data_IF_421886801952
#
_entry.id   IF_421886801952
#
_cell.length_a   1.000
_cell.length_b   1.000
_cell.length_c   1.000
_cell.angle_alpha   90.00
_cell.angle_beta   90.00
_cell.angle_gamma   90.00
#
_symmetry.space_group_name_H-M   'P 1'
#
loop_
_entity.id
_entity.type
_entity.pdbx_description
1 polymer ?
#
# COMPACT_ATOMS: atom_id res chain seq x y z
N UNK A 1 23.19 9.60 51.28
CA UNK A 1 21.64 9.48 52.02
C UNK A 1 21.38 10.14 50.97
N UNK A 2 21.51 11.35 50.26
CA UNK A 2 20.68 12.46 49.44
C UNK A 2 20.02 11.32 48.13
N UNK A 3 21.22 10.58 47.48
CA UNK A 3 21.20 9.88 46.78
C UNK A 3 20.28 8.46 46.45
N UNK A 4 19.49 8.17 47.60
CA UNK A 4 18.75 7.17 47.66
C UNK A 4 17.41 7.64 47.92
N UNK A 5 17.55 8.97 48.83
CA UNK A 5 16.57 9.76 48.88
C UNK A 5 15.77 10.12 47.24
N UNK A 6 16.76 10.69 46.43
CA UNK A 6 16.33 11.42 45.71
C UNK A 6 15.93 10.64 43.94
N UNK A 7 16.35 8.97 44.10
CA UNK A 7 15.60 7.97 43.31
C UNK A 7 14.69 7.54 43.88
N UNK A 8 13.94 7.64 45.55
CA UNK A 8 12.27 7.11 45.81
C UNK A 8 11.83 8.20 45.57
N UNK A 9 11.99 9.64 45.24
CA UNK A 9 11.45 10.71 45.50
C UNK A 9 11.27 10.98 43.80
N UNK A 10 11.92 10.35 42.82
CA UNK A 10 11.58 10.27 41.57
C UNK A 10 10.67 8.86 41.10
N UNK A 11 10.92 7.95 41.82
CA UNK A 11 10.17 6.71 41.72
C UNK A 11 8.53 7.15 42.42
N UNK A 12 8.68 7.94 43.31
CA UNK A 12 7.29 8.24 43.93
C UNK A 12 6.35 9.12 43.28
N UNK A 13 7.06 10.33 42.36
CA UNK A 13 6.44 10.87 41.39
C UNK A 13 6.06 10.01 40.67
N UNK A 14 6.65 9.33 39.62
CA UNK A 14 6.50 8.32 38.80
C UNK A 14 5.21 7.33 38.75
N UNK A 15 4.73 7.33 40.14
CA UNK A 15 3.83 6.13 40.33
C UNK A 15 2.32 7.72 39.97
N UNK A 16 2.95 8.49 41.11
CA UNK A 16 1.47 9.66 40.40
C UNK A 16 1.52 10.45 39.25
N UNK A 17 2.32 10.09 38.45
CA UNK A 17 2.07 10.73 36.93
C UNK A 17 0.96 9.66 35.89
N UNK A 18 0.84 8.84 36.36
CA UNK A 18 0.07 7.87 35.91
C UNK A 18 -1.67 8.38 36.10
N UNK A 19 -2.19 9.24 35.21
CA UNK A 19 -3.19 9.59 35.48
C UNK A 19 -4.34 8.39 35.36
N UNK A 20 -5.23 8.66 35.84
CA UNK A 20 -6.27 7.24 35.84
C UNK A 20 -6.95 7.07 34.98
N UNK A 21 -6.91 5.66 34.20
CA UNK A 21 -7.88 5.22 33.18
C UNK A 21 -9.39 5.74 33.31
N UNK A 22 -10.18 7.21 32.96
CA UNK A 22 -10.90 7.28 33.14
C UNK A 22 -11.38 7.67 32.02
N UNK A 23 -12.64 6.93 31.70
CA UNK A 23 -13.57 6.86 30.67
C UNK A 23 -13.76 7.92 29.73
N UNK A 24 -13.13 8.31 28.74
CA UNK A 24 -13.38 9.60 27.49
C UNK A 24 -15.21 9.91 27.80
N UNK A 25 -15.37 10.77 28.15
CA UNK A 25 -16.82 11.66 27.84
C UNK A 25 -17.19 11.33 26.03
N UNK A 26 -18.18 10.56 26.18
CA UNK A 26 -19.14 10.86 24.59
C UNK A 26 -18.98 11.93 24.06
N UNK A 27 -18.60 12.38 23.32
CA UNK A 27 -18.27 13.52 22.31
C UNK A 27 -19.10 14.54 21.74
N UNK A 28 -19.69 15.38 21.28
CA UNK A 28 -20.88 15.79 21.47
C UNK A 28 -21.12 15.23 19.79
N UNK A 29 -20.11 15.67 19.20
CA UNK A 29 -19.58 15.20 17.58
C UNK A 29 -18.99 14.02 17.47
N UNK A 30 -19.75 13.03 17.83
CA UNK A 30 -18.62 11.34 17.86
C UNK A 30 -19.17 11.58 16.04
N UNK A 31 -17.83 11.16 15.28
CA UNK A 31 -17.97 10.41 14.15
C UNK A 31 -18.31 8.51 13.99
N UNK A 32 -19.90 8.74 13.32
CA UNK A 32 -20.08 7.19 13.68
C UNK A 32 -18.93 5.94 13.46
N UNK A 33 -19.44 4.95 13.52
CA UNK A 33 -18.41 3.91 13.68
C UNK A 33 -18.46 3.33 11.92
N UNK A 34 -19.66 3.37 10.97
CA UNK A 34 -19.47 3.24 9.43
C UNK A 34 -18.20 4.71 9.04
N UNK A 35 -18.80 5.56 9.34
CA UNK A 35 -17.93 6.74 8.84
C UNK A 35 -16.21 7.01 9.33
N UNK A 36 -16.36 6.50 10.53
CA UNK A 36 -15.08 6.16 11.27
C UNK A 36 -14.18 4.96 10.48
N UNK A 37 -14.71 3.95 9.62
CA UNK A 37 -14.36 2.84 8.73
C UNK A 37 -13.96 3.44 7.95
N UNK A 38 -14.38 4.18 6.58
CA UNK A 38 -14.37 4.52 5.84
C UNK A 38 -13.28 5.88 6.02
N UNK A 39 -13.36 6.57 6.75
CA UNK A 39 -12.16 7.31 7.25
C UNK A 39 -11.24 7.04 7.77
N UNK A 40 -10.79 6.19 8.30
CA UNK A 40 -9.58 4.62 8.58
C UNK A 40 -8.98 4.41 7.17
N UNK A 41 -9.99 3.67 6.50
CA UNK A 41 -9.61 2.98 5.32
C UNK A 41 -8.83 4.13 4.52
N UNK A 42 -9.36 5.60 4.22
CA UNK A 42 -8.68 6.51 3.38
C UNK A 42 -7.46 6.81 3.82
N UNK A 43 -7.01 6.76 5.23
CA UNK A 43 -5.74 7.39 5.94
C UNK A 43 -4.94 6.44 5.73
N UNK A 44 -5.12 4.68 5.83
CA UNK A 44 -4.36 4.08 5.71
C UNK A 44 -4.08 3.88 4.13
N UNK A 45 -4.60 4.19 3.45
CA UNK A 45 -4.40 4.15 1.76
C UNK A 45 -3.63 5.02 1.54
N UNK A 46 -3.97 6.34 1.77
CA UNK A 46 -2.91 7.49 1.51
C UNK A 46 -1.62 7.07 2.20
N UNK A 47 -1.38 6.49 3.98
CA UNK A 47 -0.40 6.34 4.24
C UNK A 47 0.64 5.37 3.49
N UNK A 48 -0.46 4.43 2.99
CA UNK A 48 0.81 3.45 2.15
C UNK A 48 1.37 4.39 0.72
N UNK A 49 0.61 4.90 -0.07
CA UNK A 49 0.81 5.85 -0.52
C UNK A 49 2.13 7.12 -0.90
N UNK A 50 1.88 7.11 0.84
CA UNK A 50 2.62 8.90 0.98
C UNK A 50 4.19 8.32 0.17
N UNK A 51 4.71 7.25 0.46
CA UNK A 51 6.48 6.84 -0.14
C UNK A 51 5.94 6.89 -1.88
N UNK A 52 5.37 7.09 -2.35
CA UNK A 52 5.42 7.04 -4.11
C UNK A 52 5.34 8.03 -4.74
N UNK A 53 4.95 9.56 -4.08
CA UNK A 53 4.44 10.45 -4.71
C UNK A 53 5.12 12.18 -3.87
N UNK A 54 5.67 11.81 -2.64
CA UNK A 54 5.43 12.79 -1.28
C UNK A 54 5.89 14.30 -1.94
N UNK A 55 7.04 14.69 -2.72
CA UNK A 55 7.51 15.51 -3.35
C UNK A 55 6.58 16.21 -4.56
N UNK A 56 5.55 15.87 -5.02
CA UNK A 56 4.57 16.16 -5.77
C UNK A 56 3.40 16.77 -4.68
N UNK A 57 3.20 16.18 -3.30
CA UNK A 57 2.18 16.53 -2.77
C UNK A 57 2.70 17.98 -1.75
N UNK A 58 4.33 18.02 -1.46
CA UNK A 58 4.48 18.75 -0.67
C UNK A 58 5.38 20.02 -1.52
N UNK A 59 5.04 20.02 -2.46
CA UNK A 59 5.25 21.41 -4.46
C UNK A 59 3.88 22.05 -3.92
N UNK A 60 2.80 21.35 -4.02
CA UNK A 60 1.56 21.86 -4.02
C UNK A 60 1.01 22.20 -2.67
N UNK A 61 1.79 22.32 -1.68
CA UNK A 61 1.51 22.82 -0.39
C UNK A 61 0.05 22.05 0.06
N UNK A 62 -0.32 20.47 -0.67
CA UNK A 62 -1.07 19.66 0.34
C UNK A 62 -0.81 19.02 1.12
N UNK A 63 -1.45 18.98 2.23
CA UNK A 63 -1.51 18.31 3.64
C UNK A 63 -2.54 17.13 3.11
N UNK A 64 -1.99 15.57 2.91
CA UNK A 64 -2.96 14.85 2.41
C UNK A 64 -3.95 14.45 3.40
N UNK A 65 -3.34 14.16 4.78
CA UNK A 65 -4.17 13.83 5.68
C UNK A 65 -5.63 14.83 6.02
N UNK A 66 -5.08 16.22 6.21
CA UNK A 66 -6.26 17.39 6.05
C UNK A 66 -7.29 17.51 4.99
N UNK A 67 -6.44 16.73 4.10
CA UNK A 67 -7.29 16.65 2.39
C UNK A 67 -8.77 15.72 3.05
N UNK A 68 -8.19 14.46 3.42
CA UNK A 68 -9.18 12.95 4.20
C UNK A 68 -9.73 13.58 4.78
N UNK A 69 -9.61 14.69 5.71
CA UNK A 69 -10.54 15.02 7.32
C UNK A 69 -11.39 15.41 6.55
N UNK A 70 -11.03 16.72 5.26
CA UNK A 70 -12.32 17.03 4.50
C UNK A 70 -12.74 16.64 3.30
N UNK A 71 -12.57 16.02 3.16
CA UNK A 71 -13.48 14.88 2.77
C UNK A 71 -14.49 13.80 3.15
N UNK A 72 -14.70 13.90 4.12
CA UNK A 72 -15.74 13.75 5.34
C UNK A 72 -16.35 14.41 5.84
N UNK A 73 -16.32 15.86 5.92
CA UNK A 73 -16.40 16.88 6.92
C UNK A 73 -15.74 16.81 8.68
N UNK A 74 -15.01 16.17 8.44
CA UNK A 74 -14.06 16.36 9.43
C UNK A 74 -13.33 16.80 10.53
N UNK A 75 -13.03 17.56 11.06
CA UNK A 75 -11.77 18.69 11.51
C UNK A 75 -10.86 17.56 12.51
N UNK A 76 -9.60 17.97 12.66
CA UNK A 76 -8.80 17.08 13.56
C UNK A 76 -9.32 16.85 14.87
N UNK A 77 -9.85 18.01 15.70
CA UNK A 77 -10.33 18.15 17.18
C UNK A 77 -11.33 17.11 17.11
N UNK A 78 -12.11 16.72 16.10
CA UNK A 78 -13.38 16.01 16.08
C UNK A 78 -12.83 14.30 16.05
N UNK A 79 -11.86 13.89 15.04
CA UNK A 79 -11.21 13.09 14.68
C UNK A 79 -10.29 12.71 16.08
N UNK A 80 -9.61 13.34 16.52
CA UNK A 80 -8.70 13.43 17.96
C UNK A 80 -9.75 13.09 19.17
N UNK A 81 -10.79 13.22 18.92
CA UNK A 81 -11.80 13.01 20.17
C UNK A 81 -12.65 11.47 20.05
N UNK A 82 -13.10 11.67 18.63
CA UNK A 82 -13.56 10.52 18.61
C UNK A 82 -12.74 9.44 18.72
N UNK A 83 -11.51 9.53 17.63
CA UNK A 83 -10.63 8.45 18.36
C UNK A 83 -9.75 7.71 19.77
N UNK A 84 -9.97 8.94 20.26
CA UNK A 84 -9.72 8.62 21.83
C UNK A 84 -10.81 8.18 22.83
N UNK A 85 -12.44 8.27 22.19
CA UNK A 85 -13.56 7.86 22.60
C UNK A 85 -13.29 6.18 22.51
N UNK A 86 -13.10 5.86 21.06
CA UNK A 86 -13.30 4.57 20.34
C UNK A 86 -12.38 3.56 21.12
N UNK A 87 -11.01 4.18 21.18
CA UNK A 87 -9.61 3.85 21.48
C UNK A 87 -9.73 3.24 22.79
N UNK A 88 -10.90 3.48 23.85
CA UNK A 88 -11.26 3.14 25.48
C UNK A 88 -11.96 2.11 24.92
N UNK A 89 -12.52 1.72 24.56
CA UNK A 89 -13.76 0.29 24.03
C UNK A 89 -12.83 -0.17 23.03
N UNK A 90 -11.92 -1.18 23.56
CA UNK A 90 -10.85 -2.13 22.79
C UNK A 90 -11.90 -2.95 22.14
N UNK A 91 -13.25 -3.59 22.37
CA UNK A 91 -13.54 -4.07 21.31
C UNK A 91 -14.08 -3.52 20.12
N UNK A 92 -15.13 -2.49 20.29
CA UNK A 92 -15.78 -1.49 19.42
C UNK A 92 -14.63 -1.34 18.74
N UNK A 93 -13.43 -0.39 18.90
CA UNK A 93 -12.33 -0.27 18.37
C UNK A 93 -11.74 -0.97 17.48
N UNK A 94 -11.45 -2.50 17.86
CA UNK A 94 -11.47 -3.63 17.13
C UNK A 94 -11.92 -3.67 16.00
N UNK A 95 -13.49 -3.94 16.16
CA UNK A 95 -14.53 -4.07 15.29
C UNK A 95 -14.31 -3.02 14.12
N UNK A 96 -14.04 -1.65 14.29
CA UNK A 96 -13.56 -0.38 13.26
C UNK A 96 -12.76 -1.27 12.28
N UNK A 97 -11.35 -1.16 13.31
CA UNK A 97 -9.89 -1.41 12.40
C UNK A 97 -10.44 -3.24 11.98
N UNK A 98 -10.53 -4.30 12.26
CA UNK A 98 -11.11 -5.44 11.71
C UNK A 98 -11.64 -5.58 9.77
N UNK A 99 -12.82 -4.39 10.17
CA UNK A 99 -13.27 -4.11 8.88
C UNK A 99 -12.96 -3.56 8.18
N UNK A 100 -11.97 -2.16 8.31
CA UNK A 100 -10.70 -2.00 7.75
C UNK A 100 -9.81 -2.60 6.74
N UNK A 101 -9.26 -3.65 7.85
CA UNK A 101 -8.07 -4.81 7.36
C UNK A 101 -8.90 -5.43 6.86
N UNK A 102 -9.40 -6.21 6.37
CA UNK A 102 -10.57 -7.11 5.72
C UNK A 102 -10.98 -5.99 4.31
N UNK A 103 -11.11 -4.82 4.01
CA UNK A 103 -11.56 -4.39 2.82
C UNK A 103 -10.22 -4.21 2.47
N UNK A 104 -9.19 -3.17 3.13
CA UNK A 104 -7.60 -3.63 2.46
C UNK A 104 -7.36 -5.49 1.89
N UNK A 105 -7.42 -5.92 2.60
CA UNK A 105 -7.21 -7.39 1.96
C UNK A 105 -7.77 -8.08 0.80
N UNK A 106 -8.98 -7.80 0.76
CA UNK A 106 -9.94 -8.22 -0.19
C UNK A 106 -9.58 -6.98 -1.70
N UNK A 107 -9.70 -6.27 -1.66
CA UNK A 107 -9.05 -5.37 -2.65
C UNK A 107 -7.54 -5.21 -2.74
N UNK A 108 -6.54 -5.76 -1.91
CA UNK A 108 -5.34 -6.08 -2.32
C UNK A 108 -5.11 -7.59 -3.42
N UNK A 109 -6.04 -8.50 -2.69
CA UNK A 109 -5.97 -10.00 -3.81
C UNK A 109 -6.86 -9.24 -5.09
N UNK A 110 -7.79 -8.67 -5.22
CA UNK A 110 -8.37 -8.08 -6.38
C UNK A 110 -7.48 -7.42 -7.72
N UNK A 111 -6.48 -6.33 -6.86
CA UNK A 111 -5.71 -6.00 -8.12
C UNK A 111 -4.25 -7.06 -8.40
N UNK A 112 -4.07 -7.75 -6.97
CA UNK A 112 -2.72 -9.07 -7.56
C UNK A 112 -3.52 -9.76 -8.39
N UNK A 113 -4.49 -10.29 -8.68
CA UNK A 113 -5.08 -11.10 -9.45
C UNK A 113 -5.11 -10.30 -10.56
N UNK A 114 -5.23 -9.11 -11.16
CA UNK A 114 -5.41 -7.94 -12.17
C UNK A 114 -3.96 -8.07 -12.80
N UNK A 115 -2.92 -7.90 -12.14
CA UNK A 115 -1.42 -7.59 -12.11
C UNK A 115 -0.94 -9.05 -13.30
N UNK A 116 -1.33 -10.05 -12.45
CA UNK A 116 -0.45 -11.46 -12.51
C UNK A 116 -1.42 -12.03 -13.98
N UNK A 117 -2.48 -11.50 -14.06
CA UNK A 117 -3.10 -11.85 -15.71
C UNK A 117 -2.51 -10.99 -16.34
N UNK A 118 -2.38 -9.41 -15.89
CA UNK A 118 -1.86 -8.95 -17.35
C UNK A 118 -0.06 -9.29 -17.48
N UNK A 119 0.23 -9.70 -16.48
CA UNK A 119 2.02 -10.31 -16.66
C UNK A 119 2.04 -11.32 -17.19
N UNK A 120 1.12 -12.36 -16.91
CA UNK A 120 1.10 -13.56 -17.65
C UNK A 120 0.51 -13.52 -19.06
N UNK A 121 -0.19 -12.40 -19.47
CA UNK A 121 -0.64 -12.22 -21.21
C UNK A 121 0.62 -11.27 -21.93
N UNK A 122 1.26 -10.15 -21.05
CA UNK A 122 2.54 -9.95 -21.87
C UNK A 122 3.54 -10.89 -22.07
N UNK A 123 3.73 -12.08 -21.08
CA UNK A 123 4.63 -13.20 -21.13
C UNK A 123 4.31 -13.89 -22.69
N UNK A 124 2.93 -14.62 -22.60
CA UNK A 124 2.06 -15.07 -23.68
C UNK A 124 2.83 -14.43 -24.68
N UNK A 125 2.34 -12.93 -25.07
CA UNK A 125 2.50 -12.33 -26.19
C UNK A 125 4.03 -12.54 -26.31
N UNK A 126 4.85 -11.95 -25.54
CA UNK A 126 6.54 -11.78 -25.83
C UNK A 126 6.95 -13.53 -26.25
N UNK A 127 6.40 -14.40 -25.65
CA UNK A 127 6.67 -15.54 -26.46
C UNK A 127 6.41 -15.75 -27.70
N UNK A 128 4.74 -15.66 -27.73
CA UNK A 128 4.54 -15.91 -29.32
C UNK A 128 5.48 -14.71 -30.18
N UNK A 129 5.98 -13.47 -29.95
CA UNK A 129 6.87 -13.05 -30.83
C UNK A 129 8.55 -13.44 -31.18
N UNK A 130 8.57 -14.46 -29.99
CA UNK A 130 10.29 -14.97 -29.75
C UNK A 130 9.80 -15.73 -30.54
N UNK A 131 8.97 -16.98 -30.63
CA UNK A 131 8.38 -17.70 -31.49
C UNK A 131 8.41 -17.57 -33.12
N UNK A 132 7.92 -16.59 -33.46
CA UNK A 132 7.53 -16.31 -34.44
C UNK A 132 9.03 -15.76 -35.37
N UNK A 133 9.57 -14.65 -34.25
CA UNK A 133 11.29 -14.26 -34.60
C UNK A 133 12.76 -15.44 -35.15
N UNK A 134 12.23 -16.54 -34.65
CA UNK A 134 13.36 -17.74 -34.73
C UNK A 134 13.04 -18.56 -36.49
N UNK A 135 11.65 -18.36 -36.54
CA UNK A 135 10.75 -18.93 -37.86
C UNK A 135 11.78 -18.39 -39.22
N UNK A 136 12.38 -16.81 -38.92
CA UNK A 136 12.68 -16.22 -40.24
C UNK A 136 14.11 -16.42 -39.93
N UNK A 137 14.79 -16.40 -38.97
CA UNK A 137 16.28 -16.56 -39.11
C UNK A 137 16.74 -18.09 -39.18
N UNK A 138 15.51 -19.17 -38.97
CA UNK A 138 16.14 -20.56 -39.28
C UNK A 138 15.54 -20.82 -41.27
N UNK A 139 14.48 -20.19 -41.47
CA UNK A 139 14.57 -19.79 -42.84
C UNK A 139 15.65 -19.36 -43.79
N UNK A 140 15.74 -18.54 -43.09
CA UNK A 140 16.96 -17.56 -44.21
C UNK A 140 18.77 -17.96 -43.78
N UNK A 141 18.90 -18.80 -42.82
CA UNK A 141 19.91 -19.90 -42.56
C UNK A 141 19.84 -21.01 -43.44
N UNK A 142 18.45 -21.74 -43.91
CA UNK A 142 18.26 -22.58 -44.62
C UNK A 142 18.51 -22.35 -46.37
N UNK A 143 18.06 -20.79 -46.64
CA UNK A 143 17.91 -20.26 -47.83
C UNK A 143 19.44 -20.03 -47.92
N UNK A 144 20.40 -19.31 -47.19
CA UNK A 144 21.67 -19.38 -47.38
C UNK A 144 22.90 -20.61 -47.62
N UNK A 145 22.42 -22.03 -46.65
CA UNK A 145 23.00 -22.79 -47.03
C UNK A 145 22.65 -23.32 -48.35
N UNK A 146 21.41 -23.63 -48.92
CA UNK A 146 21.23 -24.35 -49.97
C UNK A 146 21.44 -23.41 -50.96
N UNK A 147 21.71 -22.36 -51.18
CA UNK A 147 22.37 -21.36 -52.16
C UNK A 147 23.91 -21.65 -52.23
N UNK A 148 24.54 -21.79 -51.14
CA UNK A 148 25.73 -22.29 -51.18
C UNK A 148 26.33 -23.39 -51.23
N UNK A 149 25.56 -24.69 -51.30
CA UNK A 149 25.23 -26.03 -52.02
C UNK A 149 25.10 -26.08 -53.42
N UNK A 150 24.35 -25.10 -54.35
CA UNK A 150 24.06 -24.54 -55.64
C UNK A 150 25.24 -24.43 -56.24
N UNK A 151 26.07 -23.61 -55.68
CA UNK A 151 27.04 -22.89 -56.37
C UNK A 151 28.19 -23.53 -55.56
N UNK A 152 28.61 -24.60 -55.20
CA UNK A 152 29.54 -25.99 -55.04
C UNK A 152 29.37 -26.64 -56.36
N UNK A 153 28.08 -26.95 -56.38
CA UNK A 153 27.87 -28.03 -57.67
C UNK A 153 28.54 -26.98 -59.03
N UNK A 154 28.05 -25.79 -59.06
CA UNK A 154 28.41 -25.69 -60.35
C UNK A 154 29.26 -24.86 -60.70
N UNK A 155 30.42 -25.27 -59.37
CA UNK A 155 31.62 -25.26 -59.70
C UNK A 155 32.53 -26.70 -60.24
N UNK A 156 31.84 -27.28 -59.61
CA UNK A 156 32.86 -28.64 -60.01
C UNK A 156 31.99 -29.55 -60.67
N UNK A 157 30.59 -29.58 -61.89
CA UNK A 157 30.40 -29.65 -63.10
C UNK A 157 30.77 -28.78 -64.48
N UNK A 158 31.99 -27.87 -64.15
CA UNK A 158 32.55 -27.05 -64.82
C UNK A 158 34.26 -28.05 -65.30
#
# INVERSE_FOLDING_TARGET
MLKRFSIILVLGILILACDGLQRPKKPDHLISKSKMTDLLYDLYVLNAAKGVNRLTLEKNNLDPEIYILKKYNIDSAQFAESNNYYAFDTETYKEIVDEVKERLESEKEYFEAIRDKETDSIKKRRDSISKKQKTPIEAVNIIKDSVALKNRKSINDL
#
